data_IF_441870630396
#
_entry.id   IF_441870630396
#
_cell.length_a   1.000
_cell.length_b   1.000
_cell.length_c   1.000
_cell.angle_alpha   90.00
_cell.angle_beta   90.00
_cell.angle_gamma   90.00
#
_symmetry.space_group_name_H-M   'P 1'
#
loop_
_entity.id
_entity.type
_entity.pdbx_description
1 polymer ?
#
# COMPACT_ATOMS: atom_id res chain seq x y z
N UNK A 1 -0.10 32.05 7.16
CA UNK A 1 0.22 30.75 6.13
C UNK A 1 -0.84 29.81 6.29
N UNK A 2 -1.19 29.91 5.03
CA UNK A 2 -2.73 28.58 4.57
C UNK A 2 -1.80 27.64 3.99
N UNK A 3 -1.53 26.81 4.57
CA UNK A 3 -0.88 25.16 4.03
C UNK A 3 -1.41 25.27 2.88
N UNK A 4 -0.14 25.48 1.86
CA UNK A 4 -0.87 24.59 0.34
C UNK A 4 -1.02 23.55 0.06
N UNK A 5 -2.34 22.75 -0.65
CA UNK A 5 -2.87 21.90 -0.15
C UNK A 5 -1.99 20.79 -0.48
N UNK A 6 -1.45 19.69 0.04
CA UNK A 6 -0.34 18.84 -0.32
C UNK A 6 -1.12 17.60 -1.86
N UNK A 7 -0.39 17.46 -2.47
CA UNK A 7 -0.68 16.63 -3.86
C UNK A 7 -0.77 15.09 -2.94
N UNK A 8 -1.56 14.17 -3.85
CA UNK A 8 -1.83 12.96 -3.37
C UNK A 8 -0.89 11.78 -2.93
N UNK A 9 0.56 12.21 -3.59
CA UNK A 9 2.03 11.53 -2.89
C UNK A 9 2.43 12.31 -1.96
N UNK A 10 2.25 13.60 -1.33
CA UNK A 10 2.51 13.64 0.00
C UNK A 10 1.76 13.57 1.30
N UNK A 11 0.23 13.21 0.46
CA UNK A 11 -0.69 12.79 1.33
C UNK A 11 -0.16 11.67 1.83
N UNK A 12 0.49 10.43 0.61
CA UNK A 12 0.39 9.16 1.46
C UNK A 12 1.56 9.02 1.97
N UNK A 13 2.29 9.93 1.42
CA UNK A 13 3.98 10.08 2.43
C UNK A 13 3.88 10.29 3.74
N UNK A 14 3.07 10.97 4.44
CA UNK A 14 2.60 11.66 5.52
C UNK A 14 1.65 10.78 6.33
N UNK A 15 0.85 10.27 5.81
CA UNK A 15 -0.04 9.52 6.15
C UNK A 15 0.40 7.87 6.34
N UNK A 16 1.42 7.23 5.15
CA UNK A 16 1.76 5.82 5.27
C UNK A 16 3.21 5.84 5.27
N UNK A 17 3.79 6.42 5.32
CA UNK A 17 5.48 6.45 5.95
C UNK A 17 5.83 5.83 6.65
N UNK A 18 5.43 6.50 7.93
CA UNK A 18 5.70 5.67 8.83
C UNK A 18 4.69 4.59 9.41
N UNK A 19 3.66 4.29 8.86
CA UNK A 19 2.80 3.28 9.08
C UNK A 19 3.49 1.74 8.50
N UNK A 20 4.26 2.11 7.25
CA UNK A 20 4.94 0.94 6.47
C UNK A 20 6.02 0.46 7.09
N UNK A 21 6.52 1.40 7.72
CA UNK A 21 8.04 0.90 8.81
C UNK A 21 7.56 0.00 9.81
N UNK A 22 6.52 0.00 10.16
CA UNK A 22 5.66 -0.92 11.67
C UNK A 22 4.73 -1.54 10.64
N UNK A 23 4.39 -1.71 9.59
CA UNK A 23 3.30 -2.49 9.22
C UNK A 23 4.44 -3.81 8.54
N UNK A 24 5.61 -3.27 7.83
CA UNK A 24 6.36 -4.37 7.65
C UNK A 24 7.19 -4.95 8.22
N UNK A 25 7.21 -5.06 9.53
CA UNK A 25 7.60 -5.96 10.41
C UNK A 25 6.66 -7.05 11.19
N UNK A 26 5.54 -6.78 10.74
CA UNK A 26 4.10 -7.71 11.43
C UNK A 26 3.19 -8.06 10.38
N UNK A 27 2.52 -9.36 9.65
CA UNK A 27 2.31 -9.95 9.32
C UNK A 27 0.84 -9.35 9.12
N UNK A 28 0.28 -9.11 10.49
CA UNK A 28 -0.85 -8.72 10.88
C UNK A 28 -1.22 -7.48 10.67
N UNK A 29 -0.08 -6.33 10.79
CA UNK A 29 -0.37 -4.61 10.11
C UNK A 29 -0.22 -4.50 8.90
N UNK A 30 0.82 -5.84 8.17
CA UNK A 30 0.75 -5.68 6.83
C UNK A 30 -0.58 -5.70 6.06
N UNK A 31 -1.40 -6.66 6.40
CA UNK A 31 -2.12 -7.47 6.14
C UNK A 31 -3.66 -6.18 5.93
N UNK A 32 -3.45 -5.60 7.01
CA UNK A 32 -4.21 -4.55 7.30
C UNK A 32 -3.50 -3.36 6.73
N UNK A 33 -3.04 -2.93 6.33
CA UNK A 33 -2.14 -1.74 5.57
C UNK A 33 -2.60 -1.92 3.85
N UNK A 34 -2.39 -3.68 3.90
CA UNK A 34 -2.52 -3.70 2.34
C UNK A 34 -4.22 -3.81 2.04
N UNK A 35 -5.47 -3.76 2.74
CA UNK A 35 -6.73 -3.78 2.52
C UNK A 35 -6.84 -2.43 2.43
N UNK A 36 -6.33 -1.12 3.20
CA UNK A 36 -6.93 0.14 3.04
C UNK A 36 -6.06 0.59 2.20
N UNK A 37 -4.89 -0.12 1.71
CA UNK A 37 -4.88 0.56 -0.11
C UNK A 37 -5.45 0.54 -0.88
N UNK A 38 -6.18 -1.38 -0.83
CA UNK A 38 -6.90 -1.60 -1.69
C UNK A 38 -8.82 -0.77 -1.61
N UNK A 39 -8.76 -0.20 -0.66
CA UNK A 39 -10.17 -0.13 -0.10
C UNK A 39 -9.97 2.25 -0.39
N UNK A 40 -8.71 2.46 -0.58
CA UNK A 40 -8.51 3.35 -1.31
C UNK A 40 -8.82 3.27 -2.74
N UNK A 41 -8.57 2.67 -3.35
CA UNK A 41 -8.25 2.35 -4.45
C UNK A 41 -9.43 2.12 -5.32
N UNK A 42 -10.09 1.51 -4.78
CA UNK A 42 -11.58 1.17 -4.88
C UNK A 42 -12.37 2.69 -5.08
N UNK A 43 -11.92 2.85 -4.22
CA UNK A 43 -13.23 4.21 -4.46
C UNK A 43 -12.06 5.49 -5.19
N UNK A 44 -11.25 5.43 -5.79
CA UNK A 44 -10.01 6.59 -6.82
C UNK A 44 -10.42 5.87 -8.14
N UNK A 45 -10.86 7.06 -8.55
CA UNK A 45 -11.49 6.96 -10.41
C UNK A 45 -9.82 7.55 -10.92
N UNK A 46 -8.99 8.12 -10.16
CA UNK A 46 -7.91 8.63 -11.19
C UNK A 46 -6.72 7.25 -10.78
N UNK A 47 -6.50 7.31 -12.52
CA UNK A 47 -5.68 6.12 -12.49
C UNK A 47 -3.97 6.60 -12.53
N UNK A 48 -3.82 7.81 -12.27
CA UNK A 48 -2.44 8.12 -11.93
C UNK A 48 -2.42 7.88 -10.28
N UNK A 49 -3.65 8.40 -9.75
CA UNK A 49 -3.36 8.25 -7.75
C UNK A 49 -3.55 6.47 -7.41
N UNK A 50 -4.17 5.83 -8.86
CA UNK A 50 -4.12 4.22 -8.28
C UNK A 50 -2.71 3.99 -8.80
N UNK A 51 -2.66 4.51 -10.04
CA UNK A 51 -0.81 3.75 -9.80
C UNK A 51 0.12 4.04 -8.94
N UNK A 52 0.08 5.35 -8.14
CA UNK A 52 0.65 5.61 -6.52
C UNK A 52 0.29 4.83 -5.69
N UNK A 53 -0.62 4.50 -5.04
CA UNK A 53 -1.06 2.99 -4.05
C UNK A 53 -0.52 1.51 -4.98
N UNK A 54 -0.11 1.66 -5.69
CA UNK A 54 0.39 0.89 -6.35
C UNK A 54 1.63 0.21 -5.94
N UNK A 55 2.11 1.51 -6.34
CA UNK A 55 3.76 1.60 -5.88
C UNK A 55 3.73 1.68 -4.23
N UNK A 56 3.07 1.26 -3.46
CA UNK A 56 2.86 1.55 -1.69
C UNK A 56 2.77 0.47 -1.68
N UNK A 57 1.53 -0.72 -2.46
CA UNK A 57 1.68 -1.90 -2.06
C UNK A 57 2.90 -2.81 -2.33
N UNK A 58 3.80 -2.20 -3.91
CA UNK A 58 4.79 -3.33 -3.62
C UNK A 58 6.08 -2.84 -2.50
N UNK A 59 5.46 -1.59 -2.00
CA UNK A 59 6.68 -0.91 -0.94
C UNK A 59 6.63 -2.23 0.43
N UNK A 60 5.34 -2.36 0.35
CA UNK A 60 5.05 -3.26 1.65
C UNK A 60 5.23 -4.68 1.53
N UNK A 61 5.28 -5.02 0.14
CA UNK A 61 5.18 -6.56 0.42
C UNK A 61 7.21 -6.38 -0.14
N UNK A 62 7.74 -5.51 -0.57
CA UNK A 62 9.65 -5.35 -0.14
C UNK A 62 9.83 -5.77 1.00
N UNK A 63 9.12 -4.96 2.08
CA UNK A 63 9.71 -4.68 3.64
C UNK A 63 9.66 -5.85 4.07
N UNK A 64 7.91 -6.56 4.15
CA UNK A 64 7.79 -7.46 4.61
C UNK A 64 8.49 -8.67 4.55
N UNK A 65 9.26 -8.63 2.74
CA UNK A 65 10.05 -9.80 2.76
C UNK A 65 11.43 -9.68 3.29
N UNK A 66 11.83 -8.24 3.29
CA UNK A 66 13.22 -8.37 3.89
C UNK A 66 13.60 -8.71 5.45
N UNK A 67 12.20 -8.16 6.46
CA UNK A 67 11.76 -8.05 7.88
C UNK A 67 11.17 -9.49 8.59
N UNK A 68 10.34 -10.03 7.79
CA UNK A 68 9.30 -10.77 8.06
C UNK A 68 10.47 -12.47 7.59
N UNK A 69 9.75 -13.37 9.05
CA UNK A 69 10.41 -14.89 8.24
C UNK A 69 9.57 -15.63 7.30
N UNK A 70 9.99 -16.31 6.83
CA UNK A 70 9.81 -16.88 5.40
C UNK A 70 8.23 -17.06 4.90
N UNK A 71 7.69 -18.24 6.09
CA UNK A 71 6.23 -18.50 5.54
C UNK A 71 5.25 -17.06 5.88
N UNK A 72 5.72 -15.85 6.56
CA UNK A 72 4.85 -14.46 7.08
C UNK A 72 5.37 -13.85 5.96
N UNK A 73 6.48 -13.60 5.66
CA UNK A 73 6.73 -12.93 4.47
C UNK A 73 6.25 -13.65 3.12
N UNK A 74 5.86 -14.19 2.43
CA UNK A 74 5.00 -15.26 1.65
C UNK A 74 3.68 -14.55 1.73
N UNK A 75 3.07 -14.83 2.96
CA UNK A 75 1.64 -14.27 3.08
C UNK A 75 1.34 -13.21 2.66
N UNK A 76 2.34 -11.70 3.27
CA UNK A 76 1.91 -10.65 3.15
C UNK A 76 2.51 -10.12 1.67
N UNK A 77 3.31 -10.77 0.79
CA UNK A 77 3.48 -10.67 -0.72
C UNK A 77 2.71 -11.02 -1.67
N UNK A 78 2.13 -12.36 -1.78
CA UNK A 78 0.86 -12.87 -2.36
C UNK A 78 -0.27 -11.77 -1.88
N UNK A 79 -0.64 -11.26 -0.52
CA UNK A 79 -1.70 -10.53 -0.16
C UNK A 79 -1.35 -9.46 -1.31
N UNK A 80 -0.24 -8.93 -1.48
CA UNK A 80 -0.18 -7.94 -1.61
C UNK A 80 -0.09 -7.61 -3.32
N UNK A 81 0.38 -8.53 -3.86
CA UNK A 81 0.17 -9.69 -5.69
C UNK A 81 -1.73 -9.33 -5.74
N UNK A 82 -2.52 -9.49 -5.03
CA UNK A 82 -4.10 -9.99 -5.05
C UNK A 82 -4.73 -8.59 -5.38
N UNK A 83 -3.78 -7.77 -4.00
CA UNK A 83 -4.52 -6.45 -4.09
C UNK A 83 -3.80 -5.46 -5.35
N UNK A 84 -2.66 -5.80 -6.02
CA UNK A 84 -2.07 -4.83 -6.83
C UNK A 84 -2.70 -5.28 -7.99
N UNK A 85 -3.25 -6.56 -8.12
CA UNK A 85 -3.83 -7.18 -9.25
C UNK A 85 -5.66 -6.53 -9.50
N UNK A 86 -6.22 -6.14 -8.21
CA UNK A 86 -7.36 -5.71 -8.04
C UNK A 86 -7.37 -4.25 -8.49
N UNK A 87 -6.47 -3.57 -7.97
CA UNK A 87 -6.29 -1.96 -8.37
C UNK A 87 -5.86 -1.60 -9.93
N UNK A 88 -5.19 -2.61 -10.45
CA UNK A 88 -4.64 -2.72 -11.80
C UNK A 88 -6.09 -2.61 -12.90
N UNK A 89 -6.89 -4.14 -12.32
CA UNK A 89 -8.29 -4.19 -12.74
C UNK A 89 -9.68 -3.13 -13.00
N UNK A 90 -9.38 -2.42 -11.75
CA UNK A 90 -10.67 -1.28 -11.43
C UNK A 90 -11.05 -0.42 -12.82
N UNK A 91 -10.76 -0.49 -13.63
CA UNK A 91 -11.12 0.41 -15.23
C UNK A 91 -12.00 -0.65 -16.01
N UNK A 92 -12.74 -1.86 -15.69
CA UNK A 92 -14.03 -2.17 -16.39
C UNK A 92 -15.36 -1.44 -15.29
#
# INVERSE_FOLDING_TARGET
>A
MIAQPLGFAALLERSFGALLQHAGTSTIAAIHYLQTLGDIAADCDNADRRALLVRWVDRIGFKANDALVDHDARRVVVAARAVRETILVGDE
#
